data_IF_676930203404
#
_entry.id   IF_676930203404
#
_cell.length_a   1.000
_cell.length_b   1.000
_cell.length_c   1.000
_cell.angle_alpha   90.00
_cell.angle_beta   90.00
_cell.angle_gamma   90.00
#
_symmetry.space_group_name_H-M   'P 1'
#
loop_
_entity.id
_entity.type
_entity.pdbx_description
1 polymer ?
#
# COMPACT_ATOMS: atom_id res chain seq x y z
N UNK A 1 -14.97 -27.14 -2.33
CA UNK A 1 -15.46 -28.11 -1.77
C UNK A 1 -14.97 -27.69 -0.23
N UNK A 2 -16.09 -28.26 0.78
CA UNK A 2 -15.92 -27.61 2.55
C UNK A 2 -14.85 -28.13 2.83
N UNK A 3 -13.65 -27.59 3.28
CA UNK A 3 -12.37 -28.18 4.19
C UNK A 3 -11.30 -28.33 3.03
N UNK A 4 -11.57 -27.95 2.02
CA UNK A 4 -10.90 -27.34 0.97
C UNK A 4 -10.08 -25.88 0.48
N UNK A 5 -11.59 -25.43 -0.15
CA UNK A 5 -11.59 -24.32 -0.73
C UNK A 5 -12.07 -23.06 0.30
N UNK A 6 -12.03 -23.50 1.53
CA UNK A 6 -12.73 -22.47 2.87
C UNK A 6 -11.97 -22.77 3.52
N UNK A 7 -10.30 -23.16 3.42
CA UNK A 7 -9.31 -23.31 4.55
C UNK A 7 -8.23 -22.11 3.97
N UNK A 8 -6.82 -22.26 5.01
CA UNK A 8 -5.83 -21.91 4.81
C UNK A 8 -5.05 -22.06 3.48
N UNK A 9 -5.20 -23.45 3.35
CA UNK A 9 -4.72 -23.67 1.53
C UNK A 9 -5.37 -23.48 0.48
N UNK A 10 -6.98 -22.49 0.59
CA UNK A 10 -7.16 -21.94 -0.50
C UNK A 10 -6.44 -20.81 -0.59
N UNK A 11 -6.05 -20.10 0.47
CA UNK A 11 -5.16 -18.49 0.52
C UNK A 11 -4.43 -19.02 -0.20
N UNK A 12 -3.10 -19.97 -0.08
CA UNK A 12 -2.31 -20.04 -0.28
C UNK A 12 -2.00 -20.39 -1.98
N UNK A 13 -3.61 -21.32 -2.37
CA UNK A 13 -3.15 -21.48 -3.82
C UNK A 13 -3.96 -20.50 -4.71
N UNK A 14 -4.92 -19.28 -3.91
CA UNK A 14 -5.27 -18.23 -4.40
C UNK A 14 -4.21 -17.32 -4.77
N UNK A 15 -3.16 -16.85 -3.78
CA UNK A 15 -2.05 -16.11 -3.98
C UNK A 15 -1.06 -16.59 -5.10
N UNK A 16 -0.88 -18.12 -4.98
CA UNK A 16 -0.03 -18.58 -6.24
C UNK A 16 -0.64 -18.28 -7.48
N UNK A 17 -1.90 -18.35 -7.78
CA UNK A 17 -2.61 -18.72 -8.79
C UNK A 17 -3.00 -16.75 -9.83
N UNK A 18 -2.53 -16.18 -8.52
CA UNK A 18 -2.68 -14.84 -9.13
C UNK A 18 -1.54 -14.53 -9.77
N UNK A 19 -0.17 -14.93 -9.47
CA UNK A 19 0.93 -14.58 -9.40
C UNK A 19 1.01 -15.18 -10.53
N UNK A 20 0.88 -17.28 -10.79
CA UNK A 20 1.24 -17.50 -12.10
C UNK A 20 0.22 -16.76 -13.14
N UNK A 21 -0.83 -16.26 -12.87
CA UNK A 21 -1.66 -15.86 -13.79
C UNK A 21 -0.97 -14.36 -14.56
N UNK A 22 -0.43 -13.72 -13.64
CA UNK A 22 0.58 -12.61 -13.83
C UNK A 22 1.74 -12.79 -14.70
N UNK A 23 2.44 -14.09 -13.94
CA UNK A 23 3.31 -14.24 -14.79
C UNK A 23 3.64 -14.86 -16.47
N UNK A 24 2.36 -15.51 -16.56
CA UNK A 24 2.16 -15.63 -18.09
C UNK A 24 1.20 -14.44 -18.93
N UNK A 25 1.33 -13.53 -18.19
CA UNK A 25 0.77 -12.06 -18.95
C UNK A 25 -0.47 -11.54 -18.97
N UNK A 26 -1.33 -12.58 -17.96
CA UNK A 26 -2.57 -12.19 -17.83
C UNK A 26 -2.87 -10.73 -17.47
N UNK A 27 -3.51 -9.79 -17.41
CA UNK A 27 -3.92 -8.09 -17.49
C UNK A 27 -4.88 -8.25 -15.68
N UNK A 28 -5.60 -9.64 -15.32
CA UNK A 28 -6.32 -9.36 -14.65
C UNK A 28 -6.81 -10.81 -14.05
N UNK A 29 -7.64 -11.35 -13.03
CA UNK A 29 -7.80 -12.43 -12.58
C UNK A 29 -9.54 -11.97 -11.99
N UNK A 30 -10.51 -12.13 -12.42
CA UNK A 30 -11.82 -12.17 -11.58
C UNK A 30 -11.92 -13.74 -10.76
N UNK A 31 -11.67 -13.60 -9.26
CA UNK A 31 -12.30 -14.41 -8.56
C UNK A 31 -13.64 -14.70 -8.26
N UNK A 32 -14.53 -16.04 -8.66
CA UNK A 32 -16.02 -16.32 -8.45
C UNK A 32 -16.20 -16.42 -7.26
N UNK A 33 -17.28 -15.15 -6.89
CA UNK A 33 -18.24 -15.04 -5.52
C UNK A 33 -19.84 -15.79 -5.66
N UNK A 34 -20.08 -16.33 -4.59
CA UNK A 34 -21.62 -16.81 -4.75
C UNK A 34 -22.02 -16.59 -2.98
N UNK A 35 -23.17 -16.78 -3.14
CA UNK A 35 -24.02 -17.17 -2.16
C UNK A 35 -23.26 -18.51 -1.49
N UNK A 36 -22.61 -19.10 -1.14
CA UNK A 36 -22.33 -20.51 -0.70
C UNK A 36 -20.83 -20.02 -0.22
N UNK A 37 -20.85 -20.54 0.97
CA UNK A 37 -19.43 -20.48 1.88
C UNK A 37 -18.20 -21.09 1.46
N UNK A 38 -18.49 -22.09 0.57
CA UNK A 38 -17.00 -22.83 0.37
C UNK A 38 -16.54 -22.56 -1.17
N UNK A 39 -16.79 -21.98 -2.00
CA UNK A 39 -16.15 -20.93 -3.46
C UNK A 39 -16.31 -19.58 -3.43
N UNK A 40 -16.33 -18.96 -1.78
CA UNK A 40 -16.52 -17.31 -2.40
C UNK A 40 -15.22 -16.70 -1.43
N UNK A 41 -14.56 -15.51 -1.76
CA UNK A 41 -13.79 -14.80 -1.37
C UNK A 41 -14.41 -13.98 0.52
N UNK A 42 -15.40 -14.04 -0.09
CA UNK A 42 -16.39 -13.19 0.53
C UNK A 42 -17.79 -13.40 0.90
N UNK A 43 -19.15 -13.19 1.48
CA UNK A 43 -20.72 -12.85 1.53
C UNK A 43 -20.89 -12.02 2.22
N UNK A 44 -21.71 -11.56 2.00
CA UNK A 44 -22.92 -10.59 2.98
C UNK A 44 -23.87 -11.58 3.39
N UNK A 45 -24.08 -11.76 4.64
CA UNK A 45 -25.15 -12.53 5.49
C UNK A 45 -26.42 -11.60 5.89
N UNK A 46 -26.96 -11.30 5.25
CA UNK A 46 -28.55 -10.62 5.59
C UNK A 46 -29.57 -11.06 6.41
N UNK A 47 -29.95 -10.04 7.70
CA UNK A 47 -30.74 -10.27 8.09
C UNK A 47 -31.96 -8.97 8.50
N UNK A 48 -33.24 -9.17 8.22
CA UNK A 48 -34.07 -8.47 8.39
C UNK A 48 -34.98 -8.67 10.18
N UNK A 49 -34.71 -7.44 10.91
CA UNK A 49 -35.43 -7.62 12.11
C UNK A 49 -36.76 -7.21 12.22
N UNK A 50 -37.78 -7.55 12.97
CA UNK A 50 -38.89 -7.67 13.09
C UNK A 50 -39.56 -6.63 12.77
N UNK A 51 -38.99 -5.37 12.69
CA UNK A 51 -39.37 -4.00 12.09
C UNK A 51 -39.17 -3.29 10.95
N UNK A 52 -38.33 -4.76 10.23
CA UNK A 52 -38.05 -4.70 8.67
C UNK A 52 -36.83 -3.97 8.49
N UNK A 53 -35.90 -3.90 9.26
CA UNK A 53 -34.95 -3.45 9.04
C UNK A 53 -33.64 -4.77 9.14
N UNK A 54 -33.22 -4.28 7.25
CA UNK A 54 -32.27 -4.75 6.91
C UNK A 54 -30.67 -4.76 7.30
N UNK A 55 -29.89 -5.56 8.21
CA UNK A 55 -28.47 -5.28 8.67
C UNK A 55 -27.86 -6.57 7.52
N UNK A 56 -26.59 -6.25 7.40
CA UNK A 56 -25.85 -7.21 6.46
C UNK A 56 -24.63 -7.51 7.26
N UNK A 57 -23.97 -8.52 7.32
CA UNK A 57 -22.76 -8.96 8.09
C UNK A 57 -21.79 -9.37 7.21
N UNK A 58 -20.54 -8.54 6.90
CA UNK A 58 -19.53 -9.82 5.65
C UNK A 58 -18.77 -10.67 6.56
N UNK A 59 -19.09 -11.88 5.04
CA UNK A 59 -18.10 -12.83 6.18
C UNK A 59 -17.07 -13.50 5.18
N UNK A 60 -15.87 -13.25 5.87
CA UNK A 60 -14.84 -13.12 5.08
C UNK A 60 -13.89 -14.49 4.98
N UNK A 61 -13.67 -15.20 3.88
CA UNK A 61 -13.35 -16.48 3.85
C UNK A 61 -11.79 -16.38 3.74
N UNK A 62 -10.99 -17.92 3.53
CA UNK A 62 -9.79 -17.83 3.82
C UNK A 62 -9.15 -17.21 2.38
N UNK A 63 -9.63 -18.16 1.52
CA UNK A 63 -9.62 -17.38 0.19
C UNK A 63 -8.87 -15.75 0.03
N UNK A 64 -9.98 -14.86 0.41
CA UNK A 64 -9.53 -13.50 0.58
C UNK A 64 -7.88 -13.06 1.05
N UNK A 65 -7.91 -13.50 1.85
CA UNK A 65 -6.62 -13.79 2.84
C UNK A 65 -5.26 -13.68 2.08
N UNK A 66 -5.81 -14.26 0.42
CA UNK A 66 -4.93 -14.75 -0.32
C UNK A 66 -4.75 -13.81 -1.50
N UNK A 67 -6.24 -13.10 -1.69
CA UNK A 67 -6.23 -12.05 -2.49
C UNK A 67 -5.76 -10.70 -1.76
N UNK A 68 -6.05 -10.46 -0.49
CA UNK A 68 -4.88 -9.29 0.43
C UNK A 68 -3.63 -9.48 0.11
N UNK A 69 -3.12 -11.04 0.10
CA UNK A 69 -1.43 -11.00 0.33
C UNK A 69 -0.95 -10.79 -1.44
N UNK A 70 -1.99 -11.18 -2.28
CA UNK A 70 -1.76 -10.47 -3.59
C UNK A 70 -1.29 -8.98 -3.63
N UNK A 71 -2.59 -8.24 -3.62
CA UNK A 71 -2.78 -7.14 -3.53
C UNK A 71 -2.38 -6.14 -2.88
N UNK A 72 -1.14 -6.73 -1.99
CA UNK A 72 -0.67 -5.93 -0.88
C UNK A 72 1.24 -5.71 -1.97
N UNK A 73 1.51 -7.34 -2.19
CA UNK A 73 2.40 -8.05 -3.28
C UNK A 73 2.46 -6.96 -4.60
N UNK A 74 1.70 -6.78 -4.65
CA UNK A 74 1.19 -6.19 -6.53
C UNK A 74 1.09 -4.59 -6.28
N UNK A 75 1.21 -3.94 -4.92
CA UNK A 75 0.79 -2.30 -4.57
C UNK A 75 1.62 -1.60 -5.25
N UNK A 76 1.31 -0.08 -5.83
CA UNK A 76 1.37 0.89 -6.28
C UNK A 76 2.49 0.01 -7.92
N UNK A 77 1.19 -0.88 -8.22
CA UNK A 77 1.63 -1.12 -9.44
C UNK A 77 2.52 -1.80 -10.02
N UNK A 78 3.03 -2.77 -9.05
CA UNK A 78 4.48 -3.47 -8.84
C UNK A 78 4.67 -4.72 -10.01
N UNK A 79 5.73 -5.02 -10.64
CA UNK A 79 5.65 -5.23 -12.01
C UNK A 79 6.84 -6.55 -11.48
N UNK A 80 6.03 -7.95 -11.83
CA UNK A 80 6.82 -9.29 -11.59
C UNK A 80 8.33 -8.76 -11.92
N UNK A 81 9.27 -9.40 -11.00
CA UNK A 81 10.84 -9.50 -11.11
C UNK A 81 11.25 -11.07 -11.28
N UNK A 82 12.16 -11.24 -11.81
CA UNK A 82 12.98 -12.70 -12.04
C UNK A 82 13.39 -13.10 -10.65
N UNK A 83 13.11 -14.43 -10.39
CA UNK A 83 13.37 -15.16 -9.18
C UNK A 83 14.15 -16.44 -9.92
N UNK A 84 15.28 -16.90 -8.85
CA UNK A 84 16.27 -18.00 -9.10
C UNK A 84 15.84 -18.39 -7.82
N UNK A 85 15.22 -20.08 -7.81
CA UNK A 85 14.93 -20.70 -6.70
C UNK A 85 15.35 -21.80 -6.60
N UNK A 86 16.43 -22.13 -5.29
CA UNK A 86 16.64 -23.06 -4.62
C UNK A 86 15.74 -24.10 -3.45
N UNK A 87 15.01 -24.83 -3.58
CA UNK A 87 13.91 -25.19 -3.12
C UNK A 87 14.13 -27.16 -2.70
N UNK A 88 13.31 -26.98 -1.35
CA UNK A 88 12.89 -28.37 -1.23
C UNK A 88 11.34 -28.35 -0.51
N UNK A 89 10.98 -29.37 -0.83
CA UNK A 89 9.25 -29.41 -0.70
C UNK A 89 8.30 -28.26 -1.52
N UNK A 90 7.19 -28.00 -1.52
CA UNK A 90 6.31 -27.77 -2.12
C UNK A 90 6.23 -26.07 -1.70
N UNK A 91 7.62 -25.11 -2.19
CA UNK A 91 7.56 -23.78 -2.06
C UNK A 91 7.58 -22.79 -3.03
N UNK A 92 7.23 -21.85 -3.24
CA UNK A 92 7.06 -21.00 -4.33
C UNK A 92 7.06 -19.41 -3.65
N UNK A 93 8.16 -19.23 -4.34
CA UNK A 93 8.62 -17.33 -4.41
C UNK A 93 8.12 -16.66 -5.66
N UNK A 94 7.56 -15.54 -5.16
CA UNK A 94 7.25 -14.33 -6.12
C UNK A 94 8.29 -13.25 -5.98
N UNK A 95 8.43 -12.51 -6.56
CA UNK A 95 8.98 -11.04 -6.62
C UNK A 95 8.55 -9.94 -7.33
N UNK A 96 7.82 -8.91 -6.54
CA UNK A 96 7.80 -7.75 -7.30
C UNK A 96 8.79 -6.17 -7.16
N UNK A 97 8.50 -5.44 -7.90
CA UNK A 97 8.83 -4.22 -7.85
C UNK A 97 8.08 -2.80 -8.20
N UNK A 98 7.78 -2.22 -7.68
CA UNK A 98 7.25 -0.68 -7.70
C UNK A 98 8.04 0.14 -8.24
N UNK A 99 7.39 1.18 -8.76
CA UNK A 99 8.40 2.79 -9.75
C UNK A 99 8.71 3.37 -8.13
N UNK A 100 7.96 2.74 -6.76
CA UNK A 100 9.15 3.39 -5.62
C UNK A 100 10.30 3.00 -5.13
N UNK A 101 10.30 1.75 -5.92
CA UNK A 101 12.03 0.95 -6.32
C UNK A 101 11.62 0.13 -5.02
N UNK A 102 10.40 -0.20 -4.15
CA UNK A 102 10.08 -1.33 -3.04
C UNK A 102 9.61 -2.54 -3.86
N UNK A 103 10.77 -3.08 -3.27
CA UNK A 103 10.46 -5.12 -3.57
C UNK A 103 9.71 -5.79 -2.44
N UNK A 104 8.60 -6.41 -3.08
CA UNK A 104 8.19 -7.41 -2.52
C UNK A 104 8.80 -8.64 -3.00
N UNK A 105 8.82 -9.68 -1.88
CA UNK A 105 9.13 -10.91 -2.18
C UNK A 105 8.44 -11.75 -1.26
N UNK A 106 7.01 -12.82 -2.25
CA UNK A 106 6.08 -13.57 -1.19
C UNK A 106 6.67 -14.85 -1.03
N UNK A 107 7.12 -15.30 -0.16
CA UNK A 107 7.71 -16.82 -0.17
C UNK A 107 6.70 -17.99 0.50
N UNK A 108 5.90 -18.54 -0.11
CA UNK A 108 4.98 -19.73 0.26
C UNK A 108 5.38 -20.95 0.10
N UNK A 109 5.08 -21.38 1.68
CA UNK A 109 5.61 -22.97 2.09
C UNK A 109 3.74 -23.34 2.03
N UNK A 110 3.45 -24.00 0.65
CA UNK A 110 2.29 -25.12 0.91
C UNK A 110 2.34 -27.01 0.87
N UNK A 111 3.61 -26.99 1.65
CA UNK A 111 4.19 -28.09 1.99
C UNK A 111 3.06 -28.49 3.75
N UNK A 112 3.21 -29.45 3.95
CA UNK A 112 2.29 -29.85 4.93
C UNK A 112 2.99 -30.58 5.80
N UNK A 113 4.67 -31.31 5.97
CA UNK A 113 5.26 -31.55 6.80
C UNK A 113 6.28 -30.97 7.17
N UNK A 114 6.83 -30.12 5.95
CA UNK A 114 8.10 -29.41 5.73
C UNK A 114 7.85 -27.87 6.55
N UNK A 115 8.63 -27.69 7.41
CA UNK A 115 9.05 -26.30 7.50
C UNK A 115 10.64 -25.86 7.70
N UNK A 116 10.93 -24.66 7.39
CA UNK A 116 12.24 -24.34 7.41
C UNK A 116 12.58 -23.11 7.26
N UNK A 117 14.08 -22.42 6.93
CA UNK A 117 14.01 -21.25 6.82
C UNK A 117 13.97 -20.75 5.49
N UNK A 118 13.56 -19.34 5.23
CA UNK A 118 13.68 -19.17 3.97
C UNK A 118 15.26 -17.99 3.74
N UNK A 119 16.07 -18.31 2.66
CA UNK A 119 17.36 -17.20 2.69
C UNK A 119 17.13 -16.36 1.70
N UNK A 120 16.87 -15.37 1.60
CA UNK A 120 16.23 -14.33 0.29
C UNK A 120 17.66 -13.76 0.36
N UNK A 121 18.58 -13.77 -0.88
CA UNK A 121 19.31 -12.90 -1.46
C UNK A 121 19.10 -11.90 -2.29
N UNK A 122 19.15 -10.55 -2.13
CA UNK A 122 18.72 -9.24 -2.62
C UNK A 122 19.97 -8.74 -3.11
N UNK A 123 20.54 -8.38 -4.44
CA UNK A 123 21.66 -8.32 -5.17
C UNK A 123 22.12 -6.91 -4.88
N UNK A 124 20.96 -6.06 -4.90
CA UNK A 124 20.95 -4.56 -5.27
C UNK A 124 20.58 -3.66 -4.25
N UNK A 125 20.23 -4.62 -2.91
CA UNK A 125 19.29 -3.97 -1.28
C UNK A 125 19.78 -4.36 -0.24
N UNK A 126 20.48 -3.57 0.21
CA UNK A 126 20.70 -3.48 1.70
C UNK A 126 20.33 -2.79 2.63
N UNK A 127 19.08 -3.09 3.22
CA UNK A 127 18.48 -1.87 4.28
C UNK A 127 17.67 -2.74 4.67
N UNK A 128 16.90 -2.40 5.91
CA UNK A 128 15.94 -2.94 6.86
C UNK A 128 14.58 -3.39 6.11
N UNK A 129 14.47 -4.49 6.01
CA UNK A 129 13.09 -5.30 5.73
C UNK A 129 12.22 -5.01 6.87
N UNK A 130 10.78 -5.12 6.09
CA UNK A 130 9.83 -5.54 7.00
C UNK A 130 8.95 -7.32 6.74
N UNK A 131 8.86 -7.83 7.47
CA UNK A 131 8.18 -9.02 7.22
C UNK A 131 6.99 -8.90 7.91
N UNK A 132 5.93 -9.44 7.07
CA UNK A 132 4.19 -10.01 7.47
C UNK A 132 4.46 -11.49 6.85
N UNK A 133 3.32 -11.94 7.47
CA UNK A 133 2.92 -13.31 7.50
C UNK A 133 1.56 -13.42 7.46
N UNK A 134 1.13 -14.44 6.76
CA UNK A 134 0.36 -15.16 6.52
C UNK A 134 -0.04 -16.39 7.18
N UNK A 135 -0.79 -17.11 8.08
CA UNK A 135 -0.61 -18.04 9.09
C UNK A 135 -1.84 -18.09 9.47
N UNK A 136 -2.35 -19.85 9.99
CA UNK A 136 -3.26 -20.15 10.76
C UNK A 136 -2.57 -21.32 12.11
N UNK A 137 -3.51 -22.10 12.35
CA UNK A 137 -3.12 -23.20 13.25
C UNK A 137 -2.60 -24.58 12.04
N UNK A 138 -3.42 -24.66 10.82
CA UNK A 138 -2.73 -25.40 9.94
C UNK A 138 -3.00 -25.34 8.49
N UNK A 139 -2.86 -25.78 7.33
CA UNK A 139 -3.51 -25.95 6.52
C UNK A 139 -4.77 -26.01 5.83
N UNK A 140 -5.23 -26.82 6.61
CA UNK A 140 -7.23 -26.93 7.44
C UNK A 140 -7.84 -26.26 8.07
N UNK A 141 -7.28 -25.11 8.49
CA UNK A 141 -7.79 -24.18 9.31
C UNK A 141 -8.97 -23.14 8.13
N UNK A 142 -10.18 -23.33 8.97
CA UNK A 142 -11.56 -22.38 8.05
C UNK A 142 -11.21 -21.12 8.67
N UNK A 143 -10.54 -20.63 10.14
CA UNK A 143 -11.01 -19.16 10.83
C UNK A 143 -9.17 -19.51 11.80
N UNK A 144 -9.13 -18.50 12.40
CA UNK A 144 -8.07 -18.28 13.05
C UNK A 144 -6.70 -17.65 12.44
N UNK A 145 -7.01 -17.65 11.04
CA UNK A 145 -6.04 -16.91 9.96
C UNK A 145 -5.69 -15.51 10.22
N UNK A 146 -4.70 -15.42 9.83
CA UNK A 146 -3.83 -13.73 10.19
C UNK A 146 -2.71 -13.35 9.12
N UNK A 147 -3.25 -12.57 9.00
CA UNK A 147 -1.75 -11.61 7.39
C UNK A 147 -2.04 -10.08 8.31
N UNK A 148 -0.49 -10.06 8.94
CA UNK A 148 0.18 -9.25 8.94
C UNK A 148 -0.01 -9.15 10.75
N UNK A 149 -0.64 -9.85 11.24
CA UNK A 149 -1.64 -10.03 12.65
C UNK A 149 -2.84 -9.90 12.73
N UNK A 150 -3.70 -9.32 11.33
CA UNK A 150 -4.85 -9.11 11.78
C UNK A 150 -5.77 -9.95 11.25
N UNK A 151 -6.82 -10.16 11.39
CA UNK A 151 -7.78 -11.19 11.10
C UNK A 151 -9.09 -10.97 10.73
N UNK A 152 -9.84 -11.45 9.54
CA UNK A 152 -11.47 -10.73 9.72
C UNK A 152 -12.60 -11.90 10.66
N UNK A 153 -12.51 -12.63 11.24
CA UNK A 153 -12.75 -14.00 12.03
C UNK A 153 -13.73 -12.61 13.02
N UNK A 154 -14.91 -12.71 12.44
CA UNK A 154 -15.85 -11.89 13.27
C UNK A 154 -15.74 -10.62 13.07
N UNK A 155 -15.64 -9.80 12.14
CA UNK A 155 -15.66 -8.62 11.73
C UNK A 155 -16.84 -8.46 11.27
N UNK A 156 -17.35 -6.93 11.79
CA UNK A 156 -18.70 -6.53 11.87
C UNK A 156 -19.15 -6.30 10.52
N UNK A 157 -18.00 -4.86 10.02
CA UNK A 157 -18.10 -3.99 9.25
C UNK A 157 -16.56 -4.17 7.82
N UNK A 158 -16.74 -5.32 7.85
CA UNK A 158 -15.41 -5.83 6.88
C UNK A 158 -13.94 -5.24 6.70
N UNK A 159 -13.63 -4.67 8.15
CA UNK A 159 -12.57 -4.61 8.63
C UNK A 159 -11.67 -5.53 9.08
N UNK A 160 -10.55 -5.27 9.32
CA UNK A 160 -10.10 -6.51 9.33
C UNK A 160 -9.78 -5.74 11.27
N UNK A 161 -9.88 -7.12 12.14
CA UNK A 161 -9.56 -6.60 13.45
C UNK A 161 -7.93 -7.04 13.69
N UNK A 162 -8.00 -6.36 14.81
CA UNK A 162 -6.66 -6.70 15.48
C UNK A 162 -4.77 -5.61 14.87
N UNK A 163 -3.96 -5.98 15.60
CA UNK A 163 -3.04 -4.77 15.54
C UNK A 163 -1.75 -4.98 13.79
N UNK A 164 -1.93 -4.48 12.96
CA UNK A 164 -0.63 -4.64 11.88
C UNK A 164 0.26 -5.07 12.65
N UNK A 165 1.33 -6.16 12.48
CA UNK A 165 2.21 -6.64 12.79
C UNK A 165 3.42 -6.73 11.85
N UNK A 166 4.48 -6.51 11.45
CA UNK A 166 5.42 -6.68 11.14
C UNK A 166 6.79 -7.39 11.96
N UNK A 167 7.83 -8.10 11.57
CA UNK A 167 9.20 -7.92 11.83
C UNK A 167 10.11 -7.33 11.16
N UNK A 168 10.88 -6.16 11.52
CA UNK A 168 12.02 -5.64 11.42
C UNK A 168 13.53 -6.86 10.98
N UNK A 169 13.80 -6.93 9.99
CA UNK A 169 14.51 -7.71 9.07
C UNK A 169 15.76 -6.98 8.86
N UNK A 170 16.86 -7.57 9.35
CA UNK A 170 17.97 -6.93 9.03
C UNK A 170 18.84 -7.78 7.63
N UNK A 171 19.40 -7.43 6.56
CA UNK A 171 20.51 -8.22 5.86
C UNK A 171 21.64 -8.63 6.57
N UNK A 172 22.20 -10.21 6.75
CA UNK A 172 23.75 -9.98 6.09
C UNK A 172 24.20 -10.26 4.82
N UNK A 173 25.17 -9.38 4.34
CA UNK A 173 25.71 -9.87 2.90
C UNK A 173 24.55 -9.84 2.14
N UNK A 174 23.38 -8.48 1.90
CA UNK A 174 22.30 -8.94 0.88
C UNK A 174 21.19 -10.26 1.18
N UNK A 175 21.49 -10.83 2.32
CA UNK A 175 20.96 -11.91 2.94
C UNK A 175 19.66 -11.84 4.13
N UNK A 176 18.71 -12.01 3.59
CA UNK A 176 17.25 -12.01 4.80
C UNK A 176 16.91 -13.26 5.25
N UNK A 177 16.85 -13.86 6.44
CA UNK A 177 17.00 -15.22 6.47
C UNK A 177 15.89 -15.08 7.46
N UNK A 178 14.78 -15.79 7.66
CA UNK A 178 13.55 -16.06 8.15
C UNK A 178 12.76 -17.15 8.30
N UNK A 179 12.56 -17.69 9.72
CA UNK A 179 11.61 -18.96 9.57
C UNK A 179 10.43 -19.26 8.75
N UNK A 180 10.26 -20.23 8.03
CA UNK A 180 8.69 -20.56 6.87
C UNK A 180 7.97 -21.56 7.68
N UNK A 181 7.72 -21.64 8.74
CA UNK A 181 6.62 -23.29 8.85
C UNK A 181 5.79 -23.46 7.78
N UNK A 182 5.42 -24.79 7.68
CA UNK A 182 4.40 -25.55 7.00
C UNK A 182 3.10 -24.92 7.00
N UNK A 183 2.63 -24.84 5.53
CA UNK A 183 1.29 -24.26 5.39
C UNK A 183 0.81 -23.26 5.65
N UNK A 184 2.27 -22.25 5.13
CA UNK A 184 2.34 -20.15 5.88
C UNK A 184 2.81 -19.76 3.95
N UNK A 185 2.84 -18.32 4.79
CA UNK A 185 3.46 -17.68 3.38
C UNK A 185 3.91 -16.35 4.34
N UNK A 186 4.58 -15.86 3.69
CA UNK A 186 5.51 -14.60 4.20
C UNK A 186 5.66 -13.84 3.14
N UNK A 187 5.87 -12.31 3.41
CA UNK A 187 5.90 -11.43 2.22
C UNK A 187 7.20 -10.39 3.15
N UNK A 188 8.81 -10.24 2.84
CA UNK A 188 9.40 -9.71 2.47
C UNK A 188 9.35 -8.50 1.95
N UNK A 189 9.27 -7.00 2.61
CA UNK A 189 9.20 -5.75 1.69
C UNK A 189 10.23 -5.55 2.35
N UNK A 190 11.27 -4.82 0.92
CA UNK A 190 11.94 -4.07 1.26
C UNK A 190 11.92 -2.64 0.89
N UNK A 191 12.79 -1.64 0.99
CA UNK A 191 12.68 -0.07 0.44
C UNK A 191 13.82 0.05 0.15
N UNK A 192 14.27 -0.04 -1.24
CA UNK A 192 15.41 0.72 -1.61
C UNK A 192 15.97 1.62 -1.08
N UNK A 193 16.73 1.49 -0.10
CA UNK A 193 17.91 2.42 0.38
C UNK A 193 18.70 2.81 -0.51
N UNK A 194 18.59 4.14 -1.23
CA UNK A 194 19.53 4.55 -2.57
C UNK A 194 18.66 5.03 -3.44
N UNK A 195 17.26 5.77 -3.65
CA UNK A 195 16.63 7.00 -4.31
C UNK A 195 17.00 7.66 -3.00
N UNK A 196 17.68 8.69 -3.44
CA UNK A 196 17.42 9.99 -2.62
C UNK A 196 16.15 10.07 -2.41
N UNK A 197 15.47 10.05 -1.01
CA UNK A 197 14.17 10.44 -0.42
C UNK A 197 13.78 12.12 -1.13
N UNK A 198 12.83 11.82 -1.93
CA UNK A 198 11.86 12.73 -2.98
C UNK A 198 11.81 14.12 -1.76
N UNK A 199 12.82 15.09 -1.74
CA UNK A 199 12.53 15.90 -0.94
C UNK A 199 11.84 17.03 -1.60
N UNK A 200 10.83 17.64 -0.71
CA UNK A 200 10.03 18.80 -1.43
C UNK A 200 9.78 19.87 -0.30
N UNK A 201 10.69 20.85 -1.10
CA UNK A 201 11.19 22.13 -0.22
C UNK A 201 9.86 23.02 -0.64
N UNK A 202 9.70 23.69 0.12
CA UNK A 202 8.57 24.76 -0.40
C UNK A 202 9.15 26.00 0.59
N UNK A 203 8.88 27.11 -0.53
CA UNK A 203 9.15 28.37 -0.65
C UNK A 203 7.80 29.52 0.21
N UNK A 204 8.16 30.10 0.89
CA UNK A 204 6.52 31.10 0.91
C UNK A 204 7.33 32.95 0.86
N UNK A 205 6.86 33.44 0.21
CA UNK A 205 7.64 34.79 -0.24
C UNK A 205 7.65 35.68 1.31
N UNK A 206 6.28 35.09 2.40
CA UNK A 206 6.25 36.20 3.30
C UNK A 206 5.54 35.14 4.59
N UNK A 207 5.53 35.38 5.64
CA UNK A 207 4.88 35.24 6.90
C UNK A 207 3.79 35.77 7.38
N UNK A 208 3.44 36.71 7.04
CA UNK A 208 2.05 37.41 7.21
C UNK A 208 1.55 38.53 5.82
N UNK A 209 0.23 38.09 6.14
CA UNK A 209 -0.86 38.89 4.99
C UNK A 209 -1.70 39.68 5.33
N UNK A 210 -1.96 40.97 5.18
CA UNK A 210 -3.62 41.40 5.50
C UNK A 210 -4.50 41.00 4.56
N UNK A 211 -5.55 40.77 5.02
CA UNK A 211 -6.44 39.80 4.26
C UNK A 211 -7.17 40.34 2.65
N UNK A 212 -7.22 39.58 2.00
CA UNK A 212 -7.18 39.49 0.22
C UNK A 212 -5.72 40.08 -0.54
N UNK A 213 -4.90 40.24 -0.01
CA UNK A 213 -3.40 40.07 -0.33
C UNK A 213 -2.78 39.22 -0.78
N UNK A 214 -2.50 38.97 -2.18
CA UNK A 214 -1.77 37.86 -2.53
C UNK A 214 -0.48 36.95 -2.03
N UNK A 215 -0.39 35.74 -2.01
CA UNK A 215 0.27 35.15 -1.59
C UNK A 215 1.35 34.06 -2.67
N UNK A 216 2.36 34.12 -2.76
CA UNK A 216 3.13 33.54 -3.08
C UNK A 216 4.28 32.75 -2.77
N UNK A 217 3.66 31.41 -3.24
CA UNK A 217 4.48 30.23 -2.43
C UNK A 217 4.68 28.91 -3.76
N UNK A 218 5.99 28.46 -3.67
CA UNK A 218 7.04 27.57 -4.70
C UNK A 218 7.13 26.53 -4.11
N UNK A 219 6.76 25.26 -4.62
CA UNK A 219 7.16 23.90 -4.41
C UNK A 219 8.44 23.88 -5.32
N UNK A 220 9.64 23.14 -4.97
CA UNK A 220 10.86 22.66 -5.25
C UNK A 220 10.97 21.19 -4.88
N UNK A 221 10.41 20.28 -5.55
CA UNK A 221 10.54 18.67 -5.37
C UNK A 221 11.76 18.59 -6.34
N UNK A 222 12.89 17.59 -5.11
CA UNK A 222 13.85 17.41 -6.10
C UNK A 222 13.71 16.08 -7.35
N UNK A 223 12.81 15.75 -7.53
CA UNK A 223 12.03 15.12 -8.82
C UNK A 223 11.34 15.47 -9.23
N UNK A 224 11.12 15.45 -10.64
CA UNK A 224 10.04 15.92 -11.58
C UNK A 224 8.77 15.07 -11.27
N UNK A 225 7.52 16.25 -10.46
CA UNK A 225 6.28 15.66 -10.15
C UNK A 225 5.48 15.42 -11.09
N UNK A 226 4.23 14.52 -12.13
CA UNK A 226 3.20 14.33 -12.42
C UNK A 226 2.55 15.84 -11.84
N UNK A 227 2.12 16.04 -10.43
CA UNK A 227 1.55 17.13 -10.66
C UNK A 227 2.06 17.58 -8.60
N UNK A 228 1.62 18.50 -8.43
CA UNK A 228 1.69 19.36 -7.13
C UNK A 228 0.34 19.71 -6.20
N UNK A 229 0.33 19.70 -5.27
CA UNK A 229 -1.15 20.20 -4.71
C UNK A 229 -0.54 20.61 -3.78
N UNK A 230 -1.47 22.09 -3.14
CA UNK A 230 -0.80 23.04 -1.90
C UNK A 230 -2.11 22.91 -1.24
N UNK A 231 -2.12 23.00 -0.04
CA UNK A 231 -2.94 23.20 0.91
C UNK A 231 -3.04 23.75 1.98
N UNK A 232 -3.70 24.73 2.66
CA UNK A 232 -3.85 25.85 3.77
C UNK A 232 -4.93 25.04 4.56
N UNK A 233 -4.25 24.87 6.13
CA UNK A 233 -5.03 24.12 7.26
C UNK A 233 -5.85 22.63 6.86
N UNK A 234 -4.44 21.98 5.78
CA UNK A 234 -5.35 20.95 5.50
C UNK A 234 -6.55 20.54 4.49
N UNK A 235 -6.85 21.71 4.16
CA UNK A 235 -7.74 22.12 2.38
C UNK A 235 -6.71 22.50 1.20
N UNK A 236 -7.31 21.64 0.09
CA UNK A 236 -6.52 21.71 -0.61
C UNK A 236 -7.30 22.94 -1.34
N UNK A 237 -6.02 23.70 -1.75
CA UNK A 237 -6.49 25.46 -2.18
C UNK A 237 -5.83 24.91 -3.87
N UNK A 238 -4.84 24.74 -4.17
CA UNK A 238 -4.56 24.72 -5.60
C UNK A 238 -3.68 23.17 -5.71
N UNK A 239 -3.43 22.91 -7.12
CA UNK A 239 -3.42 22.26 -8.16
C UNK A 239 -2.24 22.23 -9.40
N UNK A 240 -0.97 22.51 -9.17
CA UNK A 240 0.07 22.80 -10.25
C UNK A 240 0.11 21.20 -11.11
N UNK A 241 0.52 21.18 -12.56
CA UNK A 241 1.00 20.19 -13.09
C UNK A 241 1.98 20.66 -13.97
N UNK A 242 2.26 21.94 -14.05
CA UNK A 242 3.28 22.41 -15.21
C UNK A 242 4.52 22.99 -14.12
N UNK A 243 5.79 22.75 -14.46
CA UNK A 243 7.00 23.45 -13.79
C UNK A 243 6.72 24.26 -14.03
N UNK A 244 7.29 25.66 -12.87
CA UNK A 244 7.90 25.50 -11.76
C UNK A 244 7.26 25.78 -10.63
N UNK A 245 5.56 24.66 -10.10
CA UNK A 245 5.13 24.37 -9.43
C UNK A 245 4.69 25.80 -8.50
N UNK A 246 3.88 26.80 -8.57
CA UNK A 246 3.51 27.68 -8.18
C UNK A 246 2.18 27.29 -7.44
N UNK A 247 1.75 28.20 -5.95
CA UNK A 247 0.15 28.18 -5.69
C UNK A 247 -0.34 29.62 -6.25
N UNK A 248 -1.20 29.73 -6.96
CA UNK A 248 -2.26 30.37 -7.72
C UNK A 248 -1.65 31.04 -9.17
N UNK A 249 -0.62 29.45 -9.73
CA UNK A 249 -0.27 30.33 -11.34
C UNK A 249 -1.20 29.80 -12.62
N UNK A 250 -1.16 30.46 -13.38
CA UNK A 250 -1.99 29.87 -14.70
C UNK A 250 -1.58 28.76 -14.96
N UNK A 251 -2.10 27.88 -15.07
CA UNK A 251 -2.53 25.93 -14.65
C UNK A 251 -2.40 25.85 -16.94
N UNK A 252 -0.93 25.24 -16.69
CA UNK A 252 -0.20 24.00 -17.95
C UNK A 252 0.18 24.64 -19.09
N UNK A 253 0.68 26.13 -18.91
CA UNK A 253 1.44 27.01 -19.76
C UNK A 253 2.84 26.73 -20.30
N UNK A 254 3.41 26.37 -18.73
CA UNK A 254 5.19 26.59 -18.69
C UNK A 254 6.13 27.48 -18.81
N UNK A 255 5.01 29.08 -18.23
CA UNK A 255 5.64 30.34 -19.02
C UNK A 255 6.23 30.83 -17.36
N UNK A 256 7.43 31.13 -17.09
CA UNK A 256 8.30 31.41 -16.09
C UNK A 256 8.40 33.16 -15.85
N UNK A 257 7.22 33.43 -16.15
CA UNK A 257 7.19 35.02 -15.90
C UNK A 257 6.45 35.84 -15.36
N UNK A 258 5.87 35.55 -14.36
CA UNK A 258 5.00 35.65 -12.75
C UNK A 258 3.44 34.77 -12.72
N UNK A 259 3.46 34.23 -10.96
CA UNK A 259 2.72 33.08 -10.69
C UNK A 259 1.42 34.62 -10.59
N UNK A 260 -0.06 34.32 -10.57
CA UNK A 260 -0.89 35.36 -10.40
C UNK A 260 -1.35 35.52 -8.62
N UNK A 261 -0.80 33.89 -8.01
CA UNK A 261 -0.82 34.65 -6.33
C UNK A 261 -1.88 33.74 -5.98
N UNK A 262 -1.90 33.98 -4.52
CA UNK A 262 -3.18 33.07 -3.98
C UNK A 262 -3.85 34.52 -3.10
N UNK A 263 -4.98 34.89 -3.49
CA UNK A 263 -5.64 35.85 -2.94
C UNK A 263 -5.84 35.27 -1.25
N UNK A 264 -5.81 35.88 -0.09
CA UNK A 264 -6.16 35.53 1.05
C UNK A 264 -7.22 35.97 1.74
N UNK A 265 -8.30 36.34 1.14
CA UNK A 265 -9.47 36.67 1.13
C UNK A 265 -10.58 36.22 1.52
N UNK A 266 -10.44 35.05 1.12
CA UNK A 266 -10.81 33.62 1.81
C UNK A 266 -10.97 33.25 3.05
N UNK A 267 -10.02 33.68 3.59
CA UNK A 267 -8.86 33.16 4.78
C UNK A 267 -9.71 33.75 5.98
N UNK A 268 -9.70 33.03 7.00
CA UNK A 268 -10.06 34.14 8.64
C UNK A 268 -8.75 34.87 8.79
N UNK A 269 -8.87 35.81 9.41
CA UNK A 269 -7.91 36.67 10.40
C UNK A 269 -7.21 35.32 11.55
N UNK A 270 -6.09 35.23 11.61
CA UNK A 270 -5.25 34.65 12.21
C UNK A 270 -4.19 34.00 12.35
N UNK A 271 -3.77 32.40 12.55
CA UNK A 271 -2.94 31.60 12.36
C UNK A 271 -3.28 30.72 11.37
N UNK A 272 -2.56 30.52 10.40
CA UNK A 272 -2.64 29.35 8.92
C UNK A 272 -1.38 28.42 8.68
N UNK A 273 -1.45 27.30 8.22
CA UNK A 273 -0.49 26.37 7.90
C UNK A 273 -0.60 26.24 6.14
N UNK A 274 0.46 26.17 5.48
CA UNK A 274 0.66 26.21 4.31
C UNK A 274 1.45 24.43 3.95
N UNK A 275 1.10 23.45 3.47
CA UNK A 275 2.03 22.46 3.01
C UNK A 275 1.92 22.11 1.54
N UNK A 276 2.79 21.96 0.81
CA UNK A 276 2.90 20.97 -0.62
C UNK A 276 2.86 19.38 -0.53
N UNK A 277 2.25 19.02 -1.46
CA UNK A 277 2.33 17.28 -1.64
C UNK A 277 2.86 17.41 -3.55
N UNK A 278 3.85 16.78 -3.44
CA UNK A 278 4.23 16.42 -4.91
C UNK A 278 3.96 14.93 -5.21
N UNK A 279 3.27 14.39 -6.29
CA UNK A 279 3.09 13.30 -6.56
C UNK A 279 4.12 12.64 -7.81
N UNK A 280 5.54 11.76 -7.31
CA UNK A 280 6.41 11.08 -7.88
C UNK A 280 6.09 9.81 -8.07
N UNK A 281 6.12 9.09 -9.68
CA UNK A 281 5.29 8.02 -9.98
C UNK A 281 4.44 7.22 -9.20
N UNK A 282 3.28 8.08 -8.85
CA UNK A 282 2.28 7.38 -8.04
C UNK A 282 2.48 7.38 -6.73
N UNK A 283 3.88 7.51 -5.75
CA UNK A 283 3.99 8.59 -4.44
C UNK A 283 3.70 9.94 -4.29
N UNK A 284 3.13 10.24 -2.88
CA UNK A 284 2.84 11.68 -2.35
C UNK A 284 4.22 11.59 -1.43
N UNK A 285 4.83 12.67 -2.11
CA UNK A 285 6.35 13.60 -0.86
C UNK A 285 5.32 14.76 -0.14
N UNK A 286 5.36 14.86 1.10
CA UNK A 286 5.15 15.94 1.96
C UNK A 286 5.91 16.96 1.83
N UNK A 287 5.61 17.74 1.87
CA UNK A 287 6.74 19.25 2.52
C UNK A 287 6.63 19.32 3.79
N UNK A 288 7.94 20.24 3.97
CA UNK A 288 7.74 20.35 5.78
C UNK A 288 6.33 22.06 5.75
N UNK A 289 5.62 21.91 6.61
CA UNK A 289 4.14 22.67 6.97
C UNK A 289 5.33 23.97 7.37
N UNK A 290 4.80 24.83 6.69
CA UNK A 290 5.37 26.41 6.70
C UNK A 290 3.97 26.69 7.59
N UNK A 291 4.34 28.36 8.57
CA UNK A 291 3.25 28.78 9.48
C UNK A 291 3.24 30.16 8.91
N UNK A 292 2.01 30.99 8.21
CA UNK A 292 1.65 32.05 8.24
C UNK A 292 0.75 32.38 8.59
N UNK A 293 0.36 34.57 8.96
CA UNK A 293 -0.64 34.85 9.80
C UNK A 293 -1.67 35.63 8.49
N UNK A 294 -2.32 35.80 8.58
CA UNK A 294 -3.63 36.50 7.90
C UNK A 294 -4.08 37.84 8.95
N UNK A 295 -4.06 39.19 8.68
CA UNK A 295 -4.48 40.56 9.22
C UNK A 295 -5.52 40.86 8.81
#
# INVERSE_FOLDING_TARGET
>A
VDGVSNTLAAALWATDMMFEAANVGAGGVNIISGSQPNMTPMYFDGHIDYKGVATYTPQVYPLYYGMLLFGQATANQGSLVPVTVEKTGNMKVWATKDSTGAVRVVVLNKDQSLSGNARIKIASTSGRGELTRLSASSVSAKTGLTLAGQTFDGTLDGKPIGAYTSTSMSSSNGTYVFSLPKGSAAMLKLQQTGAAAVQVNLTLDKSTYTKGELMYAQALPSTQPTQVKFYIDNVEVWLDKASTYWLGSDTNTGTTSQPYGYNTSGLTVGSHTLKAIALVNGAQYTSTTLQFQVQ
#
